data_IF_739106674585
#
_entry.id   IF_739106674585
#
_cell.length_a   1.000
_cell.length_b   1.000
_cell.length_c   1.000
_cell.angle_alpha   90.00
_cell.angle_beta   90.00
_cell.angle_gamma   90.00
#
_symmetry.space_group_name_H-M   'P 1'
#
loop_
_entity.id
_entity.type
_entity.pdbx_description
1 polymer ?
#
# COMPACT_ATOMS: atom_id res chain seq x y z
N UNK A 1 -5.37 -4.42 22.24
CA UNK A 1 -6.95 -4.27 22.15
C UNK A 1 -7.27 -4.53 20.97
N UNK A 2 -8.16 -5.01 20.79
CA UNK A 2 -8.83 -5.17 19.71
C UNK A 2 -9.69 -3.84 18.90
N UNK A 3 -9.65 -3.83 17.75
CA UNK A 3 -10.06 -2.95 16.81
C UNK A 3 -11.69 -2.83 17.08
N UNK A 4 -12.64 -3.89 17.48
CA UNK A 4 -14.12 -4.03 17.93
C UNK A 4 -13.81 -2.79 19.58
N UNK A 5 -13.02 -2.73 20.10
CA UNK A 5 -12.54 -2.12 21.66
C UNK A 5 -12.41 -0.60 20.75
N UNK A 6 -12.00 -0.40 20.22
CA UNK A 6 -12.44 1.33 19.92
C UNK A 6 -13.65 1.57 19.60
N UNK A 7 -13.14 3.03 19.75
CA UNK A 7 -14.65 4.00 19.35
C UNK A 7 -14.78 4.15 18.23
N UNK A 8 -16.46 4.15 18.39
CA UNK A 8 -17.09 4.32 16.47
C UNK A 8 -16.22 5.47 15.81
N UNK A 9 -15.47 6.49 15.91
CA UNK A 9 -14.80 7.38 15.65
C UNK A 9 -13.90 7.41 14.21
N UNK A 10 -13.30 5.43 14.45
CA UNK A 10 -12.11 5.03 13.98
C UNK A 10 -10.51 5.79 13.95
N UNK A 11 -10.71 6.92 14.90
CA UNK A 11 -9.29 7.31 15.19
C UNK A 11 -8.52 6.93 16.36
N UNK A 12 -7.16 6.51 16.19
CA UNK A 12 -6.31 6.01 17.32
C UNK A 12 -5.57 7.07 17.70
N UNK A 13 -4.87 7.33 18.60
CA UNK A 13 -3.84 7.74 19.39
C UNK A 13 -2.80 6.78 19.94
N UNK A 14 -1.41 6.86 19.60
CA UNK A 14 -0.08 6.27 20.37
C UNK A 14 0.82 6.72 21.09
N UNK A 15 0.76 6.43 22.12
CA UNK A 15 1.71 7.29 23.01
C UNK A 15 3.04 6.53 23.23
N UNK A 16 3.95 6.68 23.17
CA UNK A 16 5.71 5.93 22.77
C UNK A 16 6.15 6.45 24.61
N UNK A 17 6.40 6.03 25.20
CA UNK A 17 7.05 5.72 26.51
C UNK A 17 8.72 5.42 26.02
N UNK A 18 9.52 6.68 25.70
CA UNK A 18 10.92 6.35 26.11
C UNK A 18 11.70 6.34 27.15
N UNK A 19 12.15 5.53 27.70
CA UNK A 19 13.12 5.15 28.80
C UNK A 19 14.68 5.16 28.58
N UNK A 20 15.37 5.94 29.62
CA UNK A 20 16.92 5.38 28.97
C UNK A 20 17.39 4.64 30.38
N UNK A 21 18.40 3.52 30.39
CA UNK A 21 19.20 3.45 31.75
C UNK A 21 20.69 4.36 32.08
N UNK A 22 20.64 4.73 30.81
CA UNK A 22 22.05 5.86 31.22
C UNK A 22 21.85 6.87 30.40
N UNK A 23 22.19 8.06 31.90
CA UNK A 23 22.01 9.55 31.30
C UNK A 23 22.46 10.11 30.35
N UNK A 24 23.40 10.04 29.41
CA UNK A 24 23.95 9.94 28.35
C UNK A 24 23.61 9.76 27.04
N UNK A 25 22.50 8.98 27.40
CA UNK A 25 21.83 8.19 26.00
C UNK A 25 20.17 8.44 26.10
N UNK A 26 19.55 9.18 24.95
CA UNK A 26 18.15 9.15 24.49
C UNK A 26 17.75 8.48 23.52
N UNK A 27 16.40 7.67 23.84
CA UNK A 27 16.15 7.23 22.93
C UNK A 27 15.70 7.88 21.66
N UNK A 28 15.79 7.94 20.49
CA UNK A 28 15.00 8.68 19.16
C UNK A 28 14.05 7.87 18.45
N UNK A 29 13.03 8.26 18.35
CA UNK A 29 11.88 7.80 17.07
C UNK A 29 11.65 9.03 16.08
N UNK A 30 12.14 8.04 14.78
CA UNK A 30 12.19 9.00 13.74
C UNK A 30 10.47 9.13 13.16
N UNK A 31 9.59 9.93 13.44
CA UNK A 31 8.33 10.15 13.52
C UNK A 31 8.08 10.19 11.56
N UNK A 32 9.19 10.53 10.85
CA UNK A 32 8.40 10.44 8.91
C UNK A 32 8.23 8.52 9.31
N UNK A 33 8.91 7.81 9.61
CA UNK A 33 9.19 6.43 9.71
C UNK A 33 8.01 5.48 10.14
N UNK A 34 7.26 6.63 11.60
CA UNK A 34 6.45 5.97 12.06
C UNK A 34 5.14 6.01 11.47
N UNK A 35 4.39 4.22 11.11
CA UNK A 35 3.27 3.85 10.10
C UNK A 35 2.49 2.88 11.37
N UNK A 36 1.61 3.14 11.04
CA UNK A 36 0.13 2.45 11.78
C UNK A 36 -0.44 1.60 10.47
N UNK A 37 -0.69 0.00 10.74
CA UNK A 37 -1.80 -0.84 9.74
C UNK A 37 -2.79 -0.83 11.15
N UNK A 38 -3.80 -0.78 10.29
CA UNK A 38 -4.75 -0.67 10.48
C UNK A 38 -5.37 -2.38 10.03
N UNK A 39 -5.68 -3.12 10.92
CA UNK A 39 -6.43 -4.28 10.46
C UNK A 39 -7.57 -4.19 11.04
N UNK A 40 -8.28 -5.04 10.26
CA UNK A 40 -9.85 -5.38 10.33
C UNK A 40 -10.36 -6.57 11.32
N UNK A 41 -10.76 -6.58 12.13
CA UNK A 41 -11.16 -7.61 13.20
C UNK A 41 -11.09 -9.18 12.17
N UNK A 42 -11.71 -8.50 10.91
CA UNK A 42 -11.76 -9.69 9.94
C UNK A 42 -10.42 -10.17 9.35
N UNK A 43 -9.58 -10.03 10.03
CA UNK A 43 -8.51 -11.26 10.07
C UNK A 43 -9.11 -12.89 9.14
N UNK A 44 -10.36 -12.85 9.90
CA UNK A 44 -11.18 -14.11 9.29
C UNK A 44 -12.48 -14.21 8.22
N UNK A 45 -11.75 -13.46 7.36
CA UNK A 45 -12.85 -12.67 5.97
C UNK A 45 -12.04 -13.66 4.70
N UNK A 46 -11.62 -14.32 4.53
CA UNK A 46 -10.73 -14.67 3.39
C UNK A 46 -11.69 -14.30 2.25
N UNK A 47 -11.17 -13.77 1.37
CA UNK A 47 -11.65 -13.52 -0.24
C UNK A 47 -12.17 -14.42 -0.61
N UNK A 48 -13.08 -15.25 -1.69
CA UNK A 48 -13.25 -16.24 -2.21
C UNK A 48 -12.36 -16.26 -3.99
N UNK A 49 -12.40 -15.10 -4.16
CA UNK A 49 -11.49 -14.64 -5.17
C UNK A 49 -10.81 -13.53 -5.20
N UNK A 50 -9.50 -13.71 -5.03
CA UNK A 50 -8.44 -12.10 -5.09
C UNK A 50 -8.24 -11.87 -6.40
N UNK A 51 -8.50 -12.34 -7.33
CA UNK A 51 -8.23 -12.03 -8.75
C UNK A 51 -9.14 -11.07 -9.25
N UNK A 52 -10.41 -11.00 -8.51
CA UNK A 52 -11.59 -10.27 -8.84
C UNK A 52 -11.32 -8.58 -8.93
N UNK A 53 -11.70 -7.62 -9.47
CA UNK A 53 -11.26 -6.58 -9.96
C UNK A 53 -12.32 -5.64 -8.91
N UNK A 54 -13.62 -6.07 -8.29
CA UNK A 54 -14.43 -5.54 -7.24
C UNK A 54 -14.04 -4.80 -6.16
N UNK A 55 -12.82 -4.37 -6.35
CA UNK A 55 -12.08 -3.47 -5.16
C UNK A 55 -12.44 -2.42 -5.23
N UNK A 56 -13.00 -2.00 -3.94
CA UNK A 56 -13.74 -0.48 -3.32
C UNK A 56 -12.05 0.73 -3.39
N UNK A 57 -12.08 1.36 -4.00
CA UNK A 57 -10.96 2.60 -4.30
C UNK A 57 -11.24 3.54 -3.31
N UNK A 58 -11.96 3.20 -2.18
CA UNK A 58 -12.58 4.20 -0.98
C UNK A 58 -11.93 3.58 -0.05
N UNK A 59 -11.69 4.70 0.74
CA UNK A 59 -10.82 4.50 2.37
C UNK A 59 -11.80 3.71 3.25
N UNK A 60 -11.76 2.29 3.54
CA UNK A 60 -12.38 1.67 4.24
C UNK A 60 -13.37 1.03 4.23
N UNK A 61 -13.66 0.49 2.90
CA UNK A 61 -14.86 -0.43 2.35
C UNK A 61 -14.27 -1.82 1.57
N UNK A 62 -12.78 -1.88 1.44
CA UNK A 62 -12.17 -2.91 0.57
C UNK A 62 -12.39 -4.14 1.56
N UNK A 63 -12.93 -5.08 0.96
CA UNK A 63 -13.28 -6.57 1.84
C UNK A 63 -11.84 -7.15 1.60
N UNK A 64 -10.78 -6.72 2.65
CA UNK A 64 -9.46 -6.66 2.62
C UNK A 64 -8.92 -7.31 3.98
N UNK A 65 -7.77 -8.03 4.30
CA UNK A 65 -7.74 -9.00 5.18
C UNK A 65 -6.95 -7.10 5.88
N UNK A 66 -5.93 -6.30 5.43
CA UNK A 66 -5.56 -5.47 5.93
C UNK A 66 -5.10 -4.44 4.98
N UNK A 67 -5.32 -3.27 5.13
CA UNK A 67 -4.83 -1.92 4.38
C UNK A 67 -4.04 -1.05 5.24
N UNK A 68 -3.07 -0.92 4.35
CA UNK A 68 -2.03 0.06 4.62
C UNK A 68 -2.44 1.62 4.12
N UNK A 69 -2.16 2.77 4.57
CA UNK A 69 -2.94 3.58 3.67
C UNK A 69 -1.59 4.97 4.38
N UNK A 70 -0.77 5.48 3.46
CA UNK A 70 0.11 6.13 4.07
C UNK A 70 -0.22 7.73 4.62
N UNK A 71 0.64 8.51 5.31
CA UNK A 71 0.37 9.76 5.26
C UNK A 71 0.21 10.93 3.71
N UNK A 72 -0.44 11.70 3.64
CA UNK A 72 -0.37 12.19 2.61
C UNK A 72 1.21 12.97 2.02
N UNK A 73 1.87 12.90 1.46
CA UNK A 73 3.13 13.53 1.13
C UNK A 73 3.16 14.75 0.31
N UNK A 74 3.77 16.05 1.10
CA UNK A 74 3.94 16.73 0.13
C UNK A 74 5.25 17.34 -0.50
N UNK A 75 5.19 17.39 -1.86
CA UNK A 75 6.60 17.47 -2.57
C UNK A 75 7.19 19.37 -2.52
N UNK A 76 8.15 19.29 -2.57
CA UNK A 76 8.77 20.87 -2.68
C UNK A 76 8.64 21.14 -4.76
N UNK A 77 8.66 20.22 -5.00
CA UNK A 77 8.70 20.59 -6.70
C UNK A 77 7.69 19.58 -7.18
N UNK A 78 6.61 19.87 -8.19
CA UNK A 78 6.05 19.01 -8.70
C UNK A 78 6.69 17.68 -9.56
N UNK A 79 6.01 17.06 -9.75
CA UNK A 79 6.64 15.23 -10.17
C UNK A 79 5.72 15.23 -11.23
N UNK A 80 6.23 14.32 -11.96
CA UNK A 80 5.29 13.42 -13.63
C UNK A 80 5.39 12.32 -13.15
N UNK A 81 6.04 11.65 -12.52
CA UNK A 81 6.44 9.77 -12.37
C UNK A 81 5.69 9.88 -11.22
N UNK A 82 5.33 8.20 -10.26
CA UNK A 82 5.24 8.33 -9.14
C UNK A 82 5.76 6.46 -9.42
N UNK A 83 6.67 6.16 -8.61
CA UNK A 83 7.53 4.40 -7.89
C UNK A 83 7.28 4.05 -6.91
N UNK A 84 6.64 2.97 -6.96
CA UNK A 84 6.56 2.40 -5.37
C UNK A 84 7.18 1.26 -5.31
N UNK A 85 8.04 1.17 -4.35
CA UNK A 85 9.25 -0.18 -4.37
C UNK A 85 8.73 -0.50 -2.76
N UNK A 86 8.95 -1.93 -2.66
CA UNK A 86 8.86 -2.74 -1.71
C UNK A 86 9.06 -4.07 -1.65
N UNK A 87 9.68 -5.15 -0.71
CA UNK A 87 9.91 -6.09 -0.45
C UNK A 87 8.88 -7.61 0.22
N UNK A 88 8.32 -8.35 -0.53
CA UNK A 88 7.29 -8.60 -0.20
C UNK A 88 7.24 -10.76 0.30
N UNK A 89 6.78 -11.00 1.34
CA UNK A 89 6.40 -12.45 1.38
C UNK A 89 4.99 -12.72 0.92
N UNK A 90 4.82 -13.45 0.15
CA UNK A 90 3.24 -13.58 -0.54
C UNK A 90 3.24 -14.91 -1.18
N UNK A 91 2.29 -15.63 -0.26
CA UNK A 91 1.89 -16.99 -0.91
C UNK A 91 1.11 -17.24 -1.97
N UNK A 92 0.75 -18.22 -2.71
CA UNK A 92 -0.35 -18.10 -3.16
C UNK A 92 -1.71 -18.45 -3.03
N UNK A 93 -1.85 -18.37 -1.38
CA UNK A 93 -3.06 -18.11 -0.72
C UNK A 93 -3.60 -16.80 -0.87
N UNK A 94 -2.55 -15.52 -1.06
CA UNK A 94 -2.72 -14.16 -1.00
C UNK A 94 -2.02 -13.29 -1.30
N UNK A 95 -2.25 -12.37 -1.89
CA UNK A 95 -2.01 -10.94 -2.98
C UNK A 95 -2.17 -9.72 -2.49
N UNK A 96 -1.71 -8.90 -3.20
CA UNK A 96 -1.40 -7.55 -2.84
C UNK A 96 -1.77 -6.66 -3.85
N UNK A 97 -2.55 -5.34 -3.91
CA UNK A 97 -3.04 -4.37 -4.64
C UNK A 97 -2.55 -3.08 -4.34
N UNK A 98 -1.79 -2.77 -4.98
CA UNK A 98 -1.34 -0.80 -5.01
C UNK A 98 -2.11 -0.32 -5.36
N UNK A 99 -2.21 1.12 -5.33
CA UNK A 99 -2.89 2.24 -5.22
C UNK A 99 -2.39 3.37 -4.72
N UNK A 100 -3.04 4.43 -5.66
CA UNK A 100 -2.06 5.96 -5.36
C UNK A 100 -3.22 7.20 -5.86
N UNK A 101 -3.13 7.98 -5.26
CA UNK A 101 -3.90 8.94 -5.10
C UNK A 101 -2.80 10.06 -5.29
N UNK A 102 -3.05 11.28 -6.09
CA UNK A 102 -2.07 12.62 -6.45
C UNK A 102 -3.11 13.63 -6.68
N UNK A 103 -2.52 14.98 -6.10
CA UNK A 103 -3.17 16.10 -5.85
C UNK A 103 -2.25 16.73 -6.98
N UNK A 104 -2.92 17.30 -7.56
CA UNK A 104 -2.02 18.40 -8.31
C UNK A 104 -1.97 20.10 -7.61
N UNK A 105 -1.38 20.97 -8.44
CA UNK A 105 -0.68 22.28 -7.71
C UNK A 105 -2.41 22.73 -7.99
N UNK A 106 -3.15 23.60 -7.15
CA UNK A 106 -3.95 24.35 -7.28
C UNK A 106 -5.21 23.57 -6.88
N UNK A 107 -5.23 22.28 -7.26
CA UNK A 107 -6.36 21.37 -6.57
C UNK A 107 -6.89 21.93 -5.29
N UNK A 108 -8.20 22.23 -5.00
CA UNK A 108 -8.66 22.44 -3.91
C UNK A 108 -9.05 21.71 -2.80
N UNK A 109 -9.29 20.41 -3.76
CA UNK A 109 -10.33 18.89 -3.30
C UNK A 109 -9.55 18.76 -1.91
N UNK A 110 -10.74 18.52 -1.31
CA UNK A 110 -10.41 17.83 -0.12
C UNK A 110 -9.69 16.26 -0.42
N UNK A 111 -8.32 16.46 -0.12
CA UNK A 111 -7.90 14.82 -0.20
C UNK A 111 -8.62 13.59 0.30
N UNK A 112 -9.09 13.86 1.22
CA UNK A 112 -10.07 12.87 1.96
C UNK A 112 -11.23 12.23 1.14
N UNK A 113 -11.63 13.46 0.23
CA UNK A 113 -12.80 13.06 -0.20
C UNK A 113 -12.31 12.61 -2.13
N UNK A 114 -10.79 12.73 -2.35
CA UNK A 114 -10.37 12.08 -3.99
C UNK A 114 -10.47 10.65 -3.74
N UNK A 115 -10.76 9.67 -4.71
CA UNK A 115 -10.49 8.72 -4.62
C UNK A 115 -9.19 7.47 -4.69
N UNK A 116 -8.79 6.55 -4.81
CA UNK A 116 -7.58 6.19 -4.99
C UNK A 116 -7.98 4.90 -6.47
N UNK A 117 -6.57 5.22 -7.13
CA UNK A 117 -6.95 4.77 -8.63
C UNK A 117 -5.88 3.25 -8.15
N UNK A 118 -5.96 2.45 -8.70
CA UNK A 118 -5.24 1.63 -9.18
C UNK A 118 -3.81 1.98 -9.65
N UNK A 119 -2.83 1.67 -9.48
CA UNK A 119 -1.70 1.29 -10.82
C UNK A 119 -1.52 0.22 -11.22
N UNK A 120 -1.11 0.94 -12.41
CA UNK A 120 -0.88 -0.23 -13.86
C UNK A 120 -0.63 -1.69 -13.49
N UNK A 121 -1.20 -2.42 -14.19
CA UNK A 121 -0.59 -3.62 -14.22
C UNK A 121 -0.68 -4.65 -15.60
N UNK A 122 0.01 -5.86 -15.38
CA UNK A 122 -0.21 -6.52 -16.97
C UNK A 122 -1.65 -7.11 -17.14
N UNK A 123 -2.16 -7.57 -17.99
CA UNK A 123 -3.12 -8.50 -18.00
C UNK A 123 -2.49 -9.44 -19.24
N UNK A 124 -1.89 -9.14 -20.06
CA UNK A 124 -1.12 -10.07 -21.03
C UNK A 124 0.01 -10.50 -20.77
N UNK A 125 0.08 -11.74 -20.61
CA UNK A 125 1.47 -12.27 -20.88
C UNK A 125 1.58 -12.95 -22.24
N UNK A 126 2.75 -13.09 -23.07
CA UNK A 126 2.99 -13.54 -24.00
C UNK A 126 3.53 -15.03 -23.51
N UNK A 127 3.80 -16.04 -24.47
CA UNK A 127 4.28 -17.34 -24.04
C UNK A 127 5.40 -17.60 -23.86
N UNK A 128 6.46 -16.63 -23.95
CA UNK A 128 7.67 -16.32 -23.31
C UNK A 128 7.83 -16.08 -21.99
N UNK A 129 6.18 -15.36 -21.48
CA UNK A 129 6.14 -14.66 -20.12
C UNK A 129 6.52 -13.64 -19.90
N UNK A 130 6.25 -13.16 -21.42
CA UNK A 130 7.13 -11.32 -20.95
C UNK A 130 5.72 -10.69 -21.11
N UNK A 131 5.75 -9.37 -20.43
CA UNK A 131 4.83 -8.93 -20.27
C UNK A 131 4.21 -7.74 -21.61
N UNK A 132 3.57 -8.06 -22.34
CA UNK A 132 2.93 -7.27 -23.76
C UNK A 132 1.97 -5.51 -23.52
N UNK A 133 1.45 -5.95 -22.35
CA UNK A 133 0.70 -4.95 -22.03
C UNK A 133 0.47 -4.37 -20.46
N UNK A 134 0.94 -2.97 -20.05
CA UNK A 134 0.32 -2.09 -19.04
C UNK A 134 -0.91 -1.31 -18.80
N UNK A 135 -1.51 -1.48 -19.59
CA UNK A 135 -2.72 -0.37 -19.61
C UNK A 135 -3.50 -0.79 -18.46
N UNK A 136 -3.81 -2.25 -17.87
CA UNK A 136 -4.86 -2.67 -17.07
C UNK A 136 -4.59 -2.32 -15.47
N UNK A 137 -5.65 -1.43 -15.41
CA UNK A 137 -5.21 -0.41 -14.07
C UNK A 137 -5.74 -1.67 -13.07
N UNK A 138 -4.79 -2.16 -12.56
CA UNK A 138 -5.54 -4.13 -11.65
C UNK A 138 -4.41 -3.71 -10.24
N UNK A 139 -3.58 -2.67 -10.13
CA UNK A 139 -2.80 -2.50 -9.04
C UNK A 139 -1.71 -3.81 -8.81
N UNK A 140 -1.35 -4.29 -9.96
CA UNK A 140 -0.03 -5.46 -10.14
C UNK A 140 0.74 -4.96 -10.37
N UNK A 141 2.42 -5.50 -9.84
CA UNK A 141 3.70 -5.04 -10.13
C UNK A 141 3.92 -4.92 -12.05
N UNK A 142 4.68 -4.29 -11.68
CA UNK A 142 5.72 -4.30 -13.16
C UNK A 142 5.65 -5.55 -13.87
N UNK A 143 6.07 -6.21 -13.16
CA UNK A 143 6.46 -7.31 -13.65
C UNK A 143 6.10 -8.86 -12.99
N UNK A 144 5.85 -9.82 -13.31
CA UNK A 144 5.06 -11.06 -12.83
C UNK A 144 5.61 -11.45 -11.87
N UNK A 145 5.77 -11.19 -10.67
CA UNK A 145 6.42 -11.50 -9.39
C UNK A 145 5.73 -13.03 -9.15
N UNK A 146 6.67 -14.42 -8.73
CA UNK A 146 5.86 -15.40 -8.78
C UNK A 146 5.73 -15.58 -6.85
N UNK A 147 4.82 -15.93 -6.42
CA UNK A 147 4.30 -16.28 -4.83
C UNK A 147 5.80 -16.67 -4.51
N UNK A 148 5.99 -16.06 -2.63
CA UNK A 148 7.18 -16.88 -2.23
C UNK A 148 7.33 -18.09 -1.86
N UNK A 149 8.79 -18.90 -1.50
CA UNK A 149 8.93 -20.05 -1.49
C UNK A 149 9.39 -19.81 -0.30
N UNK A 150 9.73 -20.76 1.24
CA UNK A 150 10.55 -20.90 1.91
C UNK A 150 10.73 -19.42 2.57
N UNK A 151 9.99 -18.70 3.03
CA UNK A 151 9.93 -16.88 3.52
C UNK A 151 10.54 -16.13 3.30
N UNK A 152 11.12 -16.50 1.81
CA UNK A 152 11.69 -15.77 1.04
C UNK A 152 10.65 -14.47 0.37
N UNK A 153 11.68 -13.00 0.90
CA UNK A 153 11.00 -11.80 0.08
C UNK A 153 11.48 -11.32 -1.05
N UNK A 154 9.86 -11.08 -1.87
CA UNK A 154 10.45 -10.88 -3.24
C UNK A 154 10.13 -9.41 -3.26
N UNK A 155 11.18 -8.92 -4.60
CA UNK A 155 11.07 -7.20 -4.65
C UNK A 155 9.64 -7.18 -5.40
N UNK A 156 8.90 -5.92 -5.17
CA UNK A 156 7.93 -5.62 -6.15
C UNK A 156 8.00 -4.00 -6.78
N UNK A 157 8.40 -4.03 -7.85
CA UNK A 157 8.23 -2.54 -8.37
C UNK A 157 6.98 -1.76 -8.92
N UNK A 158 6.42 -0.53 -8.45
CA UNK A 158 4.81 -0.01 -9.80
C UNK A 158 5.14 1.22 -9.95
N UNK A 159 5.05 1.15 -11.12
CA UNK A 159 5.39 2.82 -12.09
C UNK A 159 4.60 3.52 -12.64
N UNK A 160 4.34 4.45 -12.43
CA UNK A 160 3.37 5.54 -13.15
C UNK A 160 4.14 6.80 -13.91
N UNK A 161 3.92 7.09 -15.23
CA UNK A 161 4.72 7.81 -15.84
C UNK A 161 3.96 8.68 -16.79
N UNK A 162 4.47 9.60 -17.06
CA UNK A 162 3.39 11.08 -17.83
C UNK A 162 2.07 11.41 -17.43
N UNK A 163 2.55 11.56 -16.07
CA UNK A 163 0.87 11.78 -14.93
C UNK A 163 1.07 13.67 -15.35
N UNK A 164 0.20 13.93 -15.07
CA UNK A 164 -0.05 15.02 -14.80
C UNK A 164 0.50 15.59 -13.41
N UNK A 165 1.54 17.02 -13.97
CA UNK A 165 2.15 17.43 -12.17
C UNK A 165 1.10 17.92 -11.23
N UNK A 166 1.42 17.09 -10.36
CA UNK A 166 1.39 17.02 -9.45
C UNK A 166 2.23 17.48 -8.30
N UNK A 167 1.76 17.64 -6.77
CA UNK A 167 2.40 18.32 -5.62
C UNK A 167 2.36 17.38 -4.58
N UNK A 168 1.20 16.55 -4.31
CA UNK A 168 0.83 15.54 -3.47
C UNK A 168 0.74 14.54 -3.68
N UNK A 169 0.55 13.63 -3.38
CA UNK A 169 0.72 11.96 -3.19
C UNK A 169 0.16 10.86 -2.14
N UNK A 170 -0.17 10.26 -1.97
CA UNK A 170 -0.66 8.85 -1.10
C UNK A 170 -0.85 8.02 -1.38
N UNK A 171 0.10 6.95 -0.90
CA UNK A 171 0.00 5.24 -0.94
C UNK A 171 -1.25 4.56 -0.02
N UNK A 172 -1.60 3.66 -1.17
CA UNK A 172 -2.64 2.59 -0.30
C UNK A 172 -1.69 1.40 -0.73
N UNK A 173 -1.94 0.09 -0.07
CA UNK A 173 -1.85 -1.03 -0.15
C UNK A 173 -3.33 -2.26 0.77
N UNK A 174 -3.61 -2.62 -0.27
CA UNK A 174 -4.14 -3.79 0.26
C UNK A 174 -3.70 -4.83 0.35
N UNK A 175 -3.84 -5.85 1.56
CA UNK A 175 -3.55 -7.61 1.47
C UNK A 175 -4.38 -8.00 1.62
N UNK A 176 -4.77 -8.85 0.38
CA UNK A 176 -5.87 -10.08 0.62
C UNK A 176 -5.55 -11.53 0.57
N UNK A 177 -6.08 -12.44 0.84
CA UNK A 177 -5.81 -13.48 0.75
C UNK A 177 -7.05 -14.61 1.12
N UNK A 178 -6.86 -15.86 0.83
CA UNK A 178 -8.13 -16.54 1.19
C UNK A 178 -8.05 -18.00 1.80
N UNK A 179 -6.80 -17.37 2.71
CA UNK A 179 -6.56 -18.15 3.56
C UNK A 179 -5.82 -17.65 4.55
N UNK A 180 -6.23 -17.12 5.89
CA UNK A 180 -6.20 -16.58 6.67
C UNK A 180 -4.92 -17.12 7.78
N UNK A 181 -4.24 -18.29 7.84
CA UNK A 181 -3.14 -18.64 8.41
C UNK A 181 -1.91 -18.13 7.49
N UNK A 182 -2.12 -18.03 6.47
CA UNK A 182 -1.07 -17.03 5.29
C UNK A 182 -1.66 -15.78 5.09
N UNK A 183 -1.23 -14.75 5.74
CA UNK A 183 -1.28 -13.25 5.22
C UNK A 183 0.12 -13.19 4.65
N UNK A 184 -0.08 -12.10 3.78
CA UNK A 184 1.10 -11.17 2.86
C UNK A 184 1.89 -10.31 3.99
N UNK A 185 3.03 -9.91 4.49
CA UNK A 185 3.97 -9.50 4.32
C UNK A 185 4.63 -8.52 3.63
N UNK A 186 4.62 -7.36 3.95
CA UNK A 186 5.30 -6.17 3.45
C UNK A 186 6.95 -5.75 4.74
N UNK A 187 7.87 -5.50 3.58
CA UNK A 187 8.75 -4.50 4.47
C UNK A 187 9.20 -3.45 3.43
N UNK A 188 10.28 -2.16 3.77
CA UNK A 188 10.96 -2.17 2.87
C UNK A 188 10.71 -0.91 2.00
N UNK A 189 9.42 -0.70 2.08
CA UNK A 189 8.14 0.43 1.28
C UNK A 189 8.98 1.45 1.45
N UNK A 190 9.18 2.08 -0.40
CA UNK A 190 9.89 3.02 -0.54
C UNK A 190 8.85 3.87 -1.32
N UNK A 191 8.63 4.88 -1.29
CA UNK A 191 7.84 5.85 -2.75
C UNK A 191 8.58 6.94 -3.19
N UNK A 192 8.59 6.85 -4.15
CA UNK A 192 9.64 8.36 -5.03
C UNK A 192 8.93 8.62 -6.28
N UNK A 193 9.02 10.36 -5.89
CA UNK A 193 8.03 11.11 -7.10
C UNK A 193 9.45 11.59 -7.76
N UNK A 194 8.94 11.91 -9.48
CA UNK A 194 10.55 12.23 -10.05
C UNK A 194 9.46 13.11 -11.21
N UNK A 195 10.23 14.48 -11.29
CA UNK A 195 9.69 15.06 -12.63
C UNK A 195 10.34 14.73 -13.66
#
# INVERSE_FOLDING_TARGET
KQLSDLPGNKSLTMEFLLSSGDDNVSPAIDLDRVSAILTTNRINSPVSNFASDSRVNQTGQDPCASTYVSKLIALENPATNLKVKFASYRRNSSDIRVMYKILSEGETENSMEKDFDLFPGFDNIDQNNNIINKTNNNGKPDDNVPPSVDQSFKDYEFTLENLSPFTRFQIKIDMVGTNQAQPPYIKDLRAIALA
#
